data_IF_022520963522
#
_entry.id   IF_022520963522
#
_cell.length_a   1.000
_cell.length_b   1.000
_cell.length_c   1.000
_cell.angle_alpha   90.00
_cell.angle_beta   90.00
_cell.angle_gamma   90.00
#
_symmetry.space_group_name_H-M   'P 1'
#
loop_
_entity.id
_entity.type
_entity.pdbx_description
1 polymer ?
#
# COMPACT_ATOMS: atom_id res chain seq x y z
N UNK A 1 56.97 20.47 -36.14
CA UNK A 1 55.75 20.89 -36.13
C UNK A 1 54.85 19.63 -37.17
N UNK A 2 53.70 19.18 -35.84
CA UNK A 2 53.06 19.20 -34.67
C UNK A 2 52.58 18.04 -34.30
N UNK A 3 52.42 17.46 -32.94
CA UNK A 3 51.94 16.06 -32.61
C UNK A 3 51.41 16.73 -30.76
N UNK A 4 49.95 17.37 -31.08
CA UNK A 4 49.23 17.59 -29.77
C UNK A 4 47.85 17.74 -29.86
N UNK A 5 47.11 17.62 -31.26
CA UNK A 5 45.75 18.06 -31.17
C UNK A 5 44.48 16.91 -30.63
N UNK A 6 45.29 15.63 -30.97
CA UNK A 6 44.24 14.60 -30.74
C UNK A 6 44.34 14.13 -28.99
N UNK A 7 45.54 14.38 -28.50
CA UNK A 7 45.32 13.75 -26.98
C UNK A 7 44.39 14.38 -26.44
N UNK A 8 44.21 16.04 -26.19
CA UNK A 8 43.09 16.52 -25.64
C UNK A 8 41.65 16.45 -26.14
N UNK A 9 41.19 15.95 -27.05
CA UNK A 9 39.76 15.54 -27.36
C UNK A 9 39.67 14.31 -26.38
N UNK A 10 40.68 13.14 -26.80
CA UNK A 10 39.65 11.73 -26.26
C UNK A 10 40.07 11.85 -24.12
N UNK A 11 40.94 12.95 -24.29
CA UNK A 11 41.09 13.19 -22.64
C UNK A 11 39.33 14.18 -22.61
N UNK A 12 38.87 15.06 -23.01
CA UNK A 12 37.58 15.40 -22.72
C UNK A 12 36.46 14.72 -23.04
N UNK A 13 36.29 13.82 -24.04
CA UNK A 13 35.48 12.26 -23.83
C UNK A 13 35.05 12.22 -22.68
N UNK A 14 36.37 11.72 -21.90
CA UNK A 14 36.56 10.88 -20.98
C UNK A 14 36.09 11.62 -19.95
N UNK A 15 36.70 12.78 -19.53
CA UNK A 15 36.09 13.59 -18.24
C UNK A 15 34.49 13.92 -18.39
N UNK A 16 33.99 14.27 -19.84
CA UNK A 16 32.71 14.35 -19.79
C UNK A 16 31.99 12.90 -19.59
N UNK A 17 31.92 12.05 -19.95
CA UNK A 17 31.94 10.81 -19.52
C UNK A 17 31.48 10.57 -18.10
N UNK A 18 32.75 10.51 -17.34
CA UNK A 18 33.11 10.78 -16.11
C UNK A 18 31.77 11.62 -15.71
N UNK A 19 32.17 12.60 -15.70
CA UNK A 19 31.60 13.90 -15.20
C UNK A 19 29.85 13.47 -15.48
N UNK A 20 29.28 12.49 -16.34
CA UNK A 20 27.83 12.54 -16.89
C UNK A 20 27.20 11.04 -16.25
N UNK A 21 28.34 9.87 -15.66
CA UNK A 21 28.24 8.76 -15.09
C UNK A 21 28.11 9.35 -13.52
N UNK A 22 29.15 10.18 -13.02
CA UNK A 22 29.00 10.96 -11.76
C UNK A 22 27.73 11.55 -11.45
N UNK A 23 27.08 12.68 -12.37
CA UNK A 23 26.09 13.08 -12.69
C UNK A 23 24.71 12.09 -12.39
N UNK A 24 24.89 11.21 -13.35
CA UNK A 24 23.85 9.91 -13.53
C UNK A 24 23.55 9.20 -11.73
N UNK A 25 24.85 8.79 -11.55
CA UNK A 25 24.21 8.39 -10.31
C UNK A 25 23.99 9.23 -8.68
N UNK A 26 24.74 10.56 -9.21
CA UNK A 26 24.23 11.62 -7.89
C UNK A 26 22.66 11.90 -8.23
N UNK A 27 22.27 11.87 -9.56
CA UNK A 27 20.69 11.97 -10.01
C UNK A 27 20.11 10.31 -9.30
N UNK A 28 20.46 9.44 -9.26
CA UNK A 28 20.16 8.39 -8.94
C UNK A 28 19.65 8.07 -7.58
N UNK A 29 20.69 8.59 -6.91
CA UNK A 29 20.86 8.61 -5.70
C UNK A 29 19.45 9.46 -5.01
N UNK A 30 19.74 10.79 -5.49
CA UNK A 30 18.75 12.04 -5.06
C UNK A 30 17.37 11.42 -4.92
N UNK A 31 16.93 11.13 -6.49
CA UNK A 31 15.60 10.45 -6.53
C UNK A 31 15.77 9.03 -5.83
N UNK A 32 16.44 8.50 -5.38
CA UNK A 32 16.44 6.76 -4.57
C UNK A 32 15.66 7.71 -3.21
N UNK A 33 16.43 8.68 -2.75
CA UNK A 33 16.34 9.21 -1.33
C UNK A 33 14.81 9.92 -1.33
N UNK A 34 14.83 10.77 -2.50
CA UNK A 34 13.73 11.30 -2.21
C UNK A 34 12.03 10.74 -2.56
N UNK A 35 12.38 9.92 -3.29
CA UNK A 35 11.57 8.70 -3.46
C UNK A 35 10.99 7.50 -2.44
N UNK A 36 11.81 7.59 -1.75
CA UNK A 36 12.23 7.09 -0.30
C UNK A 36 11.43 7.49 0.94
N UNK A 37 11.62 9.09 0.75
CA UNK A 37 11.62 10.07 1.50
C UNK A 37 9.97 10.08 1.23
N UNK A 38 9.47 10.20 -0.08
CA UNK A 38 7.69 10.81 -0.35
C UNK A 38 6.82 9.31 -0.25
N UNK A 39 7.51 8.50 -0.03
CA UNK A 39 7.12 6.83 -0.01
C UNK A 39 6.32 6.85 1.20
N UNK A 40 7.89 7.35 2.50
CA UNK A 40 7.46 6.74 3.78
C UNK A 40 7.26 7.71 4.41
N UNK A 41 6.63 9.24 4.36
CA UNK A 41 6.06 10.11 4.05
C UNK A 41 4.31 10.06 4.23
N UNK A 42 3.76 9.26 2.94
CA UNK A 42 2.71 8.89 2.85
C UNK A 42 2.45 7.93 3.37
N UNK A 43 3.25 6.98 3.53
CA UNK A 43 3.21 5.90 4.51
C UNK A 43 2.59 6.38 6.09
N UNK A 44 3.49 6.90 6.18
CA UNK A 44 3.29 6.98 7.73
C UNK A 44 2.22 8.59 8.27
N UNK A 45 2.15 8.82 6.89
CA UNK A 45 0.56 9.75 6.99
C UNK A 45 -0.82 8.75 7.42
N UNK A 46 -0.98 7.42 5.96
CA UNK A 46 -1.60 7.07 6.27
C UNK A 46 -1.73 5.77 7.77
N UNK A 47 -0.75 5.76 8.45
CA UNK A 47 -0.40 4.66 9.31
C UNK A 47 -0.53 5.21 10.50
N UNK A 48 -1.13 6.58 10.84
CA UNK A 48 -1.51 7.81 11.61
C UNK A 48 -2.93 7.55 11.79
N UNK A 49 -3.20 7.74 10.06
CA UNK A 49 -4.87 7.61 10.03
C UNK A 49 -5.23 6.15 10.84
N UNK A 50 -4.59 5.45 10.38
CA UNK A 50 -5.04 3.96 10.31
C UNK A 50 -4.75 3.39 11.44
N UNK A 51 -4.52 4.14 12.49
CA UNK A 51 -3.74 3.92 14.11
C UNK A 51 -5.03 4.90 14.97
N UNK A 52 -5.75 5.69 14.38
CA UNK A 52 -6.54 6.33 14.91
C UNK A 52 -7.90 5.60 14.85
N UNK A 53 -7.95 5.17 13.25
CA UNK A 53 -9.48 4.26 12.78
C UNK A 53 -9.44 2.67 13.68
N UNK A 54 -8.24 2.36 13.74
CA UNK A 54 -8.03 0.88 14.57
C UNK A 54 -8.21 1.28 16.11
N UNK A 55 -7.81 2.05 16.35
CA UNK A 55 -8.23 2.13 17.98
C UNK A 55 -9.19 2.42 17.92
N UNK A 56 -10.45 3.72 17.30
CA UNK A 56 -11.57 3.74 16.91
C UNK A 56 -12.51 2.81 17.05
N UNK A 57 -12.38 1.80 15.96
CA UNK A 57 -13.00 0.53 15.86
C UNK A 57 -12.91 -0.67 17.14
N UNK A 58 -11.65 -0.59 17.68
CA UNK A 58 -11.29 -1.19 18.95
C UNK A 58 -12.21 -0.77 20.50
N UNK A 59 -12.22 0.14 20.30
CA UNK A 59 -13.21 0.90 21.59
C UNK A 59 -14.58 0.64 21.23
N UNK A 60 -14.77 0.68 19.87
CA UNK A 60 -16.39 0.98 19.73
C UNK A 60 -16.80 -0.59 19.85
N UNK A 61 -15.77 -1.52 19.27
CA UNK A 61 -15.94 -2.57 20.07
C UNK A 61 -16.16 -3.30 20.98
N UNK A 62 -15.23 -3.12 22.26
CA UNK A 62 -15.29 -3.30 23.27
C UNK A 62 -16.33 -2.78 23.92
N UNK A 63 -16.36 -1.36 23.75
CA UNK A 63 -17.59 -0.53 24.34
C UNK A 63 -18.98 -1.11 24.02
N UNK A 64 -19.18 -2.01 22.86
CA UNK A 64 -20.61 -2.41 22.30
C UNK A 64 -20.87 -3.50 23.19
N UNK A 65 -19.98 -4.38 23.12
CA UNK A 65 -19.53 -5.80 24.02
C UNK A 65 -20.18 -5.46 25.51
N UNK A 66 -19.12 -4.69 26.20
CA UNK A 66 -19.08 -3.47 27.26
C UNK A 66 -20.77 -3.57 27.70
N UNK A 67 -21.34 -2.57 26.87
CA UNK A 67 -22.68 -2.44 26.81
C UNK A 67 -23.91 -3.52 26.74
N UNK A 68 -23.40 -4.57 25.91
CA UNK A 68 -24.69 -5.27 25.76
C UNK A 68 -24.63 -6.63 26.85
N UNK A 69 -22.76 -6.79 27.18
CA UNK A 69 -22.70 -7.62 28.83
C UNK A 69 -23.33 -6.82 30.13
N UNK A 70 -23.57 -5.24 30.14
CA UNK A 70 -24.24 -5.08 31.57
C UNK A 70 -25.42 -5.45 31.50
N UNK A 71 -26.33 -5.19 29.93
CA UNK A 71 -27.65 -5.57 29.74
C UNK A 71 -27.93 -7.17 30.46
N UNK A 72 -27.22 -7.90 30.08
CA UNK A 72 -27.07 -9.21 30.46
C UNK A 72 -26.80 -9.65 31.89
N UNK A 73 -25.81 -8.84 32.56
CA UNK A 73 -25.58 -8.88 34.08
C UNK A 73 -24.33 -9.40 33.99
N UNK A 74 -23.25 -10.02 33.02
CA UNK A 74 -22.20 -10.77 33.08
C UNK A 74 -21.58 -10.24 31.53
N UNK A 75 -20.38 -9.49 32.02
CA UNK A 75 -19.95 -8.68 30.65
C UNK A 75 -19.10 -9.90 30.00
N UNK A 76 -19.22 -11.44 29.97
CA UNK A 76 -18.57 -12.64 29.57
C UNK A 76 -19.38 -11.98 28.11
N UNK A 77 -20.97 -12.42 28.71
CA UNK A 77 -22.21 -12.71 27.57
C UNK A 77 -22.28 -12.25 26.17
N UNK A 78 -21.77 -10.31 26.78
CA UNK A 78 -21.56 -9.03 25.65
C UNK A 78 -20.46 -9.93 24.67
N UNK A 79 -19.32 -10.49 25.49
CA UNK A 79 -18.16 -10.80 24.04
C UNK A 79 -18.55 -12.08 22.96
N UNK A 80 -19.37 -12.80 23.94
CA UNK A 80 -19.64 -14.06 23.31
C UNK A 80 -21.23 -13.83 22.10
N UNK A 81 -21.91 -12.82 22.54
CA UNK A 81 -22.79 -12.42 21.51
C UNK A 81 -21.88 -11.63 20.31
N UNK A 82 -20.99 -10.51 20.51
CA UNK A 82 -20.18 -10.11 19.51
C UNK A 82 -19.46 -11.45 18.56
N UNK A 83 -18.94 -12.34 19.47
CA UNK A 83 -18.03 -13.21 18.56
C UNK A 83 -19.27 -14.16 17.51
N UNK A 84 -20.19 -15.00 17.88
CA UNK A 84 -21.48 -15.07 16.95
C UNK A 84 -21.94 -14.14 15.73
N UNK A 85 -22.24 -13.06 16.30
CA UNK A 85 -22.31 -11.71 15.56
C UNK A 85 -21.30 -11.98 13.98
N UNK A 86 -20.33 -11.62 14.70
CA UNK A 86 -18.88 -12.12 13.82
C UNK A 86 -18.88 -13.25 12.83
N UNK A 87 -19.54 -14.69 13.79
CA UNK A 87 -19.30 -15.63 12.96
C UNK A 87 -20.44 -15.80 11.83
N UNK A 88 -21.36 -15.26 11.80
CA UNK A 88 -23.24 -14.95 11.20
C UNK A 88 -22.52 -14.29 10.32
N UNK A 89 -21.81 -12.96 10.08
CA UNK A 89 -21.48 -11.93 9.18
C UNK A 89 -20.42 -13.14 7.96
N UNK A 90 -19.19 -13.44 8.89
CA UNK A 90 -18.25 -14.34 8.21
C UNK A 90 -18.73 -14.93 6.96
N UNK A 91 -20.39 -15.96 7.60
CA UNK A 91 -20.65 -17.27 7.32
C UNK A 91 -21.55 -16.43 6.04
N UNK A 92 -22.09 -15.18 5.81
CA UNK A 92 -23.07 -14.15 5.52
C UNK A 92 -21.96 -13.88 3.74
N UNK A 93 -21.06 -13.75 4.63
CA UNK A 93 -19.60 -12.83 3.83
C UNK A 93 -19.08 -13.82 2.47
N UNK A 94 -18.88 -15.07 3.14
CA UNK A 94 -18.85 -16.69 2.45
C UNK A 94 -19.89 -17.19 1.32
N UNK A 95 -20.63 -16.79 1.62
CA UNK A 95 -21.45 -17.26 1.00
C UNK A 95 -22.09 -16.24 -0.56
N UNK A 96 -21.79 -14.95 0.32
CA UNK A 96 -21.87 -14.08 -1.16
C UNK A 96 -20.58 -13.16 -1.46
N UNK A 97 -19.72 -14.01 -0.99
CA UNK A 97 -18.33 -13.59 -2.04
C UNK A 97 -18.45 -14.52 -3.35
N UNK A 98 -19.13 -16.02 -3.38
CA UNK A 98 -19.25 -16.75 -4.87
C UNK A 98 -20.16 -15.88 -6.11
N UNK A 99 -21.00 -14.66 -4.80
CA UNK A 99 -22.01 -13.80 -6.26
C UNK A 99 -21.57 -12.83 -6.32
N UNK A 100 -20.95 -11.88 -5.23
CA UNK A 100 -20.31 -10.66 -5.89
C UNK A 100 -19.07 -10.28 -5.85
N UNK A 101 -18.24 -11.50 -5.97
CA UNK A 101 -16.42 -11.61 -6.57
C UNK A 101 -16.46 -12.02 -7.53
N UNK A 102 -17.16 -13.13 -7.89
CA UNK A 102 -17.10 -14.03 -9.29
C UNK A 102 -16.96 -13.57 -10.59
N UNK A 103 -18.32 -12.53 -10.33
CA UNK A 103 -18.73 -12.36 -11.19
C UNK A 103 -18.57 -10.86 -12.66
N UNK A 104 -18.03 -10.04 -11.25
CA UNK A 104 -17.17 -8.57 -12.02
C UNK A 104 -15.93 -9.04 -12.46
N UNK A 105 -15.56 -9.64 -12.09
CA UNK A 105 -13.87 -9.97 -11.92
C UNK A 105 -13.59 -10.49 -13.54
N UNK A 106 -14.38 -11.64 -13.57
CA UNK A 106 -14.62 -12.73 -14.73
C UNK A 106 -15.13 -11.47 -16.14
N UNK A 107 -16.08 -10.87 -16.03
CA UNK A 107 -16.66 -10.32 -16.95
C UNK A 107 -15.57 -8.79 -17.08
N UNK A 108 -15.13 -8.23 -16.50
CA UNK A 108 -13.77 -7.20 -16.40
C UNK A 108 -12.81 -7.74 -17.63
N UNK A 109 -12.52 -9.29 -17.15
CA UNK A 109 -10.89 -9.71 -17.89
C UNK A 109 -11.44 -10.11 -18.82
N UNK A 110 -12.66 -11.00 -19.40
CA UNK A 110 -13.11 -11.27 -20.66
C UNK A 110 -13.50 -10.51 -21.46
N UNK A 111 -13.86 -8.64 -21.11
CA UNK A 111 -14.03 -7.68 -21.47
C UNK A 111 -12.53 -7.05 -22.34
N UNK A 112 -11.63 -7.51 -21.45
CA UNK A 112 -10.53 -6.60 -21.84
C UNK A 112 -10.11 -7.54 -22.44
N UNK A 113 -10.07 -8.90 -23.35
CA UNK A 113 -9.37 -9.85 -24.08
C UNK A 113 -10.61 -9.36 -25.07
N UNK A 114 -12.18 -9.33 -25.37
CA UNK A 114 -12.29 -9.47 -26.28
C UNK A 114 -13.11 -8.40 -27.08
N UNK A 115 -12.31 -6.90 -25.96
CA UNK A 115 -12.46 -5.68 -26.59
C UNK A 115 -10.79 -5.49 -28.15
N UNK A 116 -9.80 -6.68 -27.81
CA UNK A 116 -8.78 -6.13 -29.00
C UNK A 116 -9.11 -6.65 -30.40
N UNK A 117 -10.08 -6.48 -30.82
CA UNK A 117 -10.34 -6.44 -32.25
C UNK A 117 -10.79 -5.12 -32.83
#
# INVERSE_FOLDING_TARGET
MEPNATTNQDFNLYEKAENYTKTSLELLKLKTINSVADGVSSLASKIAVGVVVAFFTLFLNVGLSLWIGKELGEYYFGFFIMALFYLIVAIVLHKSHHRLIKTPIGNSIISSILKEK
#
